data_IF_739042413579
#
_entry.id   IF_739042413579
#
_cell.length_a   1.000
_cell.length_b   1.000
_cell.length_c   1.000
_cell.angle_alpha   90.00
_cell.angle_beta   90.00
_cell.angle_gamma   90.00
#
_symmetry.space_group_name_H-M   'P 1'
#
loop_
_entity.id
_entity.type
_entity.pdbx_description
1 polymer ?
#
# COMPACT_ATOMS: atom_id res chain seq x y z
N UNK A 1 -8.20 -13.15 -45.71
CA UNK A 1 -7.16 -12.55 -44.91
C UNK A 1 -6.90 -13.95 -43.97
N UNK A 2 -5.29 -14.12 -43.87
CA UNK A 2 -4.68 -15.08 -43.08
C UNK A 2 -4.57 -14.82 -41.71
N UNK A 3 -5.07 -15.84 -40.99
CA UNK A 3 -5.37 -15.98 -39.70
C UNK A 3 -3.98 -15.97 -39.12
N UNK A 4 -3.55 -15.09 -38.27
CA UNK A 4 -2.04 -14.75 -37.39
C UNK A 4 -2.14 -16.03 -36.04
N UNK A 5 -1.69 -16.79 -35.97
CA UNK A 5 -1.67 -18.01 -35.04
C UNK A 5 -0.37 -17.21 -34.34
N UNK A 6 -0.41 -16.28 -33.12
CA UNK A 6 0.83 -16.47 -32.44
C UNK A 6 0.47 -17.43 -31.05
N UNK A 7 1.77 -18.16 -31.09
CA UNK A 7 2.00 -18.84 -29.67
C UNK A 7 3.04 -17.16 -28.94
N UNK A 8 1.75 -17.10 -27.58
CA UNK A 8 1.96 -16.33 -27.04
C UNK A 8 3.75 -16.28 -25.95
N UNK A 9 3.58 -17.68 -26.17
CA UNK A 9 4.70 -18.61 -24.58
C UNK A 9 6.08 -17.41 -24.80
N UNK A 10 6.27 -17.42 -26.16
CA UNK A 10 7.32 -17.28 -27.13
C UNK A 10 7.85 -16.03 -27.06
N UNK A 11 7.30 -14.98 -26.89
CA UNK A 11 6.97 -13.60 -27.12
C UNK A 11 7.21 -12.69 -25.63
N UNK A 12 6.37 -13.51 -24.86
CA UNK A 12 6.21 -13.29 -23.18
C UNK A 12 7.81 -13.95 -22.84
N UNK A 13 8.23 -14.77 -22.85
CA UNK A 13 9.58 -15.31 -22.58
C UNK A 13 10.84 -14.36 -23.30
N UNK A 14 10.60 -14.48 -24.46
CA UNK A 14 11.25 -13.54 -25.16
C UNK A 14 12.12 -11.85 -24.49
N UNK A 15 10.37 -11.46 -23.87
CA UNK A 15 10.38 -10.27 -22.99
C UNK A 15 10.21 -10.60 -20.99
N UNK A 16 10.45 -11.56 -20.90
CA UNK A 16 10.74 -11.96 -19.51
C UNK A 16 9.43 -11.38 -18.69
N UNK A 17 7.96 -11.83 -19.71
CA UNK A 17 6.75 -11.62 -18.40
C UNK A 17 5.92 -12.69 -18.59
N UNK A 18 5.23 -12.62 -17.42
CA UNK A 18 4.19 -13.35 -16.88
C UNK A 18 2.87 -12.56 -17.34
N UNK A 19 2.01 -13.33 -17.31
CA UNK A 19 0.16 -12.84 -17.15
C UNK A 19 -0.21 -13.78 -15.79
N UNK A 20 -0.90 -12.56 -15.25
CA UNK A 20 -1.34 -13.70 -14.17
C UNK A 20 -2.96 -13.57 -14.52
N UNK A 21 -3.48 -14.28 -13.96
CA UNK A 21 -5.26 -14.50 -13.89
C UNK A 21 -5.81 -14.27 -12.94
N UNK A 22 -6.86 -13.43 -12.33
CA UNK A 22 -6.72 -13.00 -11.13
C UNK A 22 -8.67 -13.24 -11.29
N UNK A 23 -9.05 -13.72 -10.53
CA UNK A 23 -10.95 -13.61 -10.49
C UNK A 23 -11.04 -13.03 -8.68
N UNK A 24 -12.27 -12.00 -8.65
CA UNK A 24 -12.66 -11.08 -8.09
C UNK A 24 -14.00 -11.57 -8.10
N UNK A 25 -14.88 -11.41 -6.54
CA UNK A 25 -16.37 -11.41 -6.05
C UNK A 25 -16.43 -9.99 -6.19
N UNK A 26 -17.67 -9.34 -6.86
CA UNK A 26 -17.86 -7.58 -6.47
C UNK A 26 -19.43 -8.24 -5.68
N UNK A 27 -19.20 -6.87 -4.93
CA UNK A 27 -20.61 -6.29 -4.60
C UNK A 27 -21.40 -5.47 -5.36
N UNK A 28 -23.05 -5.43 -4.97
CA UNK A 28 -23.28 -4.27 -6.15
C UNK A 28 -22.43 -3.03 -5.71
N UNK A 29 -22.69 -1.89 -6.77
CA UNK A 29 -22.08 -1.01 -6.94
C UNK A 29 -23.51 0.35 -5.86
N UNK A 30 -22.63 0.86 -4.96
CA UNK A 30 -23.48 1.82 -4.30
C UNK A 30 -23.40 3.45 -3.97
N UNK A 31 -24.49 3.92 -4.96
CA UNK A 31 -24.57 5.20 -4.74
C UNK A 31 -23.78 5.93 -3.75
N UNK A 32 -23.29 6.83 -3.46
CA UNK A 32 -22.99 7.25 -2.62
C UNK A 32 -23.64 9.22 -2.46
N UNK A 33 -24.24 9.10 -1.30
CA UNK A 33 -24.84 10.23 -1.14
C UNK A 33 -24.53 11.09 0.13
N UNK A 34 -24.89 12.65 0.28
CA UNK A 34 -24.22 13.05 1.31
C UNK A 34 -24.79 12.81 2.54
N UNK A 35 -25.98 11.96 2.57
CA UNK A 35 -26.67 11.76 4.25
C UNK A 35 -25.89 10.41 4.70
N UNK A 36 -24.91 9.49 3.38
CA UNK A 36 -24.37 8.43 4.32
C UNK A 36 -23.09 8.59 3.75
N UNK A 37 -22.61 10.07 4.05
CA UNK A 37 -21.18 10.21 3.95
C UNK A 37 -19.71 9.46 4.70
N UNK A 38 -20.43 8.48 5.80
CA UNK A 38 -19.41 7.39 6.50
C UNK A 38 -19.31 6.26 5.87
N UNK A 39 -20.00 5.83 4.83
CA UNK A 39 -19.73 5.30 3.96
C UNK A 39 -18.52 5.22 2.85
N UNK A 40 -18.45 6.33 2.59
CA UNK A 40 -17.33 6.29 1.95
C UNK A 40 -15.60 5.50 2.73
N UNK A 41 -15.43 5.65 3.00
CA UNK A 41 -14.36 5.45 4.09
C UNK A 41 -14.77 4.05 5.44
N UNK A 42 -16.04 3.67 5.45
CA UNK A 42 -16.70 2.53 5.62
C UNK A 42 -16.07 1.10 5.59
N UNK A 43 -15.43 0.26 6.60
CA UNK A 43 -15.28 -1.10 6.17
C UNK A 43 -16.09 -2.23 6.18
N UNK A 44 -17.52 -1.44 6.20
CA UNK A 44 -18.75 -2.18 6.07
C UNK A 44 -18.90 -2.99 4.43
N UNK A 45 -19.07 -4.25 4.67
CA UNK A 45 -18.82 -4.50 3.05
C UNK A 45 -20.39 -5.50 2.50
N UNK A 46 -21.03 -4.76 1.94
CA UNK A 46 -22.22 -5.93 1.05
C UNK A 46 -21.99 -7.10 0.90
N UNK A 47 -23.36 -7.84 0.65
CA UNK A 47 -22.57 -9.19 0.02
C UNK A 47 -22.17 -9.42 -1.47
N UNK A 48 -21.60 -9.91 -1.28
CA UNK A 48 -20.37 -10.80 -2.98
C UNK A 48 -21.57 -11.16 -4.08
N UNK A 49 -21.79 -10.84 -4.88
CA UNK A 49 -23.16 -11.46 -5.54
C UNK A 49 -22.59 -11.57 -7.18
N UNK A 50 -21.62 -11.23 -7.82
CA UNK A 50 -21.04 -11.55 -8.63
C UNK A 50 -19.76 -11.55 -9.23
N UNK A 51 -19.17 -12.62 -9.81
CA UNK A 51 -17.72 -12.87 -10.21
C UNK A 51 -16.90 -12.14 -11.47
N UNK A 52 -16.12 -11.52 -11.26
CA UNK A 52 -15.33 -10.70 -12.29
C UNK A 52 -13.95 -11.13 -13.08
N UNK A 53 -13.30 -11.44 -13.76
CA UNK A 53 -11.99 -11.34 -13.93
C UNK A 53 -11.23 -10.66 -14.85
N UNK A 54 -10.12 -10.88 -14.12
CA UNK A 54 -8.82 -9.24 -14.41
C UNK A 54 -7.62 -10.30 -14.62
N UNK A 55 -6.54 -9.15 -14.98
CA UNK A 55 -5.05 -9.69 -15.37
C UNK A 55 -4.11 -8.71 -15.31
N UNK A 56 -2.97 -9.03 -14.89
CA UNK A 56 -1.69 -8.68 -14.34
C UNK A 56 -1.18 -9.07 -15.17
N UNK A 57 -0.39 -8.31 -15.76
CA UNK A 57 1.30 -8.31 -16.95
C UNK A 57 2.61 -8.10 -16.24
N UNK A 58 3.44 -9.18 -15.39
CA UNK A 58 4.68 -8.38 -14.96
C UNK A 58 5.79 -8.94 -15.37
N UNK A 59 6.88 -8.71 -15.27
CA UNK A 59 8.30 -9.13 -15.39
C UNK A 59 8.67 -9.95 -14.23
N UNK A 60 9.86 -10.92 -14.88
CA UNK A 60 10.44 -11.64 -13.40
C UNK A 60 11.39 -10.91 -12.34
N UNK A 61 11.26 -9.81 -12.78
CA UNK A 61 11.54 -8.44 -11.32
C UNK A 61 10.40 -8.20 -10.52
N UNK A 62 9.04 -8.87 -10.94
CA UNK A 62 7.65 -8.69 -10.08
C UNK A 62 7.35 -6.52 -11.10
N UNK A 63 8.07 -6.22 -11.75
CA UNK A 63 8.14 -4.89 -12.31
C UNK A 63 6.44 -5.02 -13.08
N UNK A 64 5.67 -4.47 -12.97
CA UNK A 64 4.09 -4.30 -13.27
C UNK A 64 3.73 -3.46 -14.60
N UNK A 65 3.26 -3.76 -15.60
CA UNK A 65 3.23 -3.29 -16.54
C UNK A 65 1.70 -2.93 -17.21
N UNK A 66 0.84 -4.04 -16.96
CA UNK A 66 -0.74 -3.74 -16.82
C UNK A 66 -0.85 -4.32 -15.15
N UNK A 67 -1.86 -3.90 -14.83
CA UNK A 67 -2.60 -4.17 -13.54
C UNK A 67 -4.17 -4.64 -13.34
N UNK A 68 -4.44 -5.37 -13.32
CA UNK A 68 -6.25 -5.19 -12.87
C UNK A 68 -6.76 -5.02 -13.87
N UNK A 69 -6.61 -5.23 -15.23
CA UNK A 69 -7.41 -4.97 -16.31
C UNK A 69 -7.96 -6.22 -16.66
N UNK A 70 -9.40 -5.82 -17.31
CA UNK A 70 -9.83 -6.88 -17.87
C UNK A 70 -9.16 -7.65 -19.22
N UNK A 71 -10.17 -8.56 -19.90
CA UNK A 71 -9.62 -9.17 -20.77
C UNK A 71 -9.52 -8.14 -22.32
N UNK A 72 -10.61 -7.38 -22.21
CA UNK A 72 -10.85 -6.76 -23.68
C UNK A 72 -9.11 -5.77 -23.45
N UNK A 73 -9.59 -5.15 -22.13
CA UNK A 73 -7.83 -4.03 -22.20
C UNK A 73 -6.82 -4.28 -22.27
N UNK A 74 -6.57 -6.23 -21.43
CA UNK A 74 -5.30 -7.21 -22.13
C UNK A 74 -5.51 -6.93 -23.49
N UNK A 75 -6.67 -7.84 -24.27
CA UNK A 75 -6.15 -7.74 -25.56
C UNK A 75 -5.92 -6.56 -26.57
N UNK A 76 -6.39 -5.60 -25.99
CA UNK A 76 -6.01 -4.12 -26.85
C UNK A 76 -4.77 -3.59 -26.49
N UNK A 77 -3.83 -3.59 -25.67
CA UNK A 77 -2.47 -3.32 -24.79
C UNK A 77 -1.56 -4.42 -25.27
N UNK A 78 -1.73 -5.60 -25.15
CA UNK A 78 -1.20 -7.09 -25.43
C UNK A 78 -0.02 -6.23 -26.54
N UNK A 79 -0.61 -6.02 -27.76
CA UNK A 79 0.16 -5.88 -29.10
C UNK A 79 1.34 -5.00 -28.96
N UNK A 80 1.21 -3.83 -28.24
CA UNK A 80 2.09 -2.83 -28.04
C UNK A 80 3.06 -3.44 -26.69
N UNK A 81 3.01 -4.18 -25.61
CA UNK A 81 4.27 -4.73 -24.70
C UNK A 81 4.93 -5.62 -25.56
N UNK A 82 4.22 -6.51 -26.49
CA UNK A 82 5.28 -7.36 -27.64
C UNK A 82 6.14 -6.57 -28.38
N UNK A 83 5.78 -5.51 -28.80
CA UNK A 83 6.83 -4.79 -29.73
C UNK A 83 7.45 -3.75 -28.90
N UNK A 84 7.15 -2.47 -27.95
CA UNK A 84 8.37 -2.15 -27.16
C UNK A 84 8.09 -2.34 -26.14
N UNK A 85 9.08 -2.20 -25.36
CA UNK A 85 9.76 -2.36 -23.88
C UNK A 85 8.56 -1.01 -23.35
N UNK A 86 7.56 -0.69 -22.95
CA UNK A 86 6.94 0.47 -22.14
C UNK A 86 7.73 0.40 -21.00
N UNK A 87 7.77 1.53 -20.01
CA UNK A 87 8.55 1.44 -18.64
C UNK A 87 7.51 0.68 -18.33
N UNK A 88 7.95 0.38 -16.81
CA UNK A 88 6.84 -0.23 -15.85
C UNK A 88 6.15 0.40 -15.59
N UNK A 89 4.91 0.07 -14.97
CA UNK A 89 3.58 0.91 -13.67
C UNK A 89 4.56 1.64 -12.88
N UNK A 90 4.70 2.37 -12.56
CA UNK A 90 5.47 2.79 -10.91
C UNK A 90 3.86 3.05 -10.66
N UNK A 91 3.76 2.58 -9.03
CA UNK A 91 2.74 2.64 -8.50
C UNK A 91 2.49 4.37 -7.93
N UNK A 92 3.29 5.05 -8.68
CA UNK A 92 3.42 6.29 -8.34
C UNK A 92 1.77 6.99 -8.31
N UNK A 93 0.95 7.37 -7.63
CA UNK A 93 0.31 8.16 -7.57
C UNK A 93 0.23 8.88 -9.10
N UNK A 94 -0.63 8.97 -10.36
CA UNK A 94 -0.52 9.60 -11.11
C UNK A 94 -0.72 10.81 -11.59
N UNK A 95 -1.35 11.79 -10.25
CA UNK A 95 -1.02 13.11 -10.61
C UNK A 95 -0.38 13.94 -9.22
N UNK A 96 1.09 13.82 -9.53
CA UNK A 96 2.07 14.90 -8.55
C UNK A 96 1.19 16.19 -8.09
N UNK A 97 0.76 16.72 -8.90
CA UNK A 97 0.15 18.21 -9.56
C UNK A 97 -1.07 19.05 -7.86
N UNK A 98 -1.76 17.81 -8.59
CA UNK A 98 -3.24 17.61 -7.18
C UNK A 98 -2.60 17.59 -5.67
N UNK A 99 -1.64 16.50 -6.00
CA UNK A 99 -0.94 16.02 -4.35
C UNK A 99 -0.23 17.47 -3.68
N UNK A 100 0.45 18.11 -4.74
CA UNK A 100 1.26 19.48 -4.46
C UNK A 100 0.17 20.38 -4.09
N UNK A 101 -0.87 20.83 -4.92
CA UNK A 101 -2.00 21.52 -4.92
C UNK A 101 -2.46 21.15 -2.64
N UNK A 102 -2.59 20.20 -1.99
CA UNK A 102 -3.23 19.91 -1.50
C UNK A 102 -1.99 20.05 -0.13
N UNK A 103 -0.46 19.97 -0.84
CA UNK A 103 1.07 20.45 -0.13
C UNK A 103 0.74 21.84 0.60
N UNK A 104 0.14 22.87 -0.96
CA UNK A 104 0.35 23.93 -0.67
C UNK A 104 -1.30 24.09 0.28
N UNK A 105 -2.06 23.98 0.65
CA UNK A 105 -2.74 23.60 1.41
C UNK A 105 -2.56 23.63 2.84
N UNK A 106 -1.98 22.60 3.05
CA UNK A 106 -1.27 22.15 4.19
C UNK A 106 -0.58 22.99 4.66
N UNK A 107 0.73 23.79 3.96
CA UNK A 107 1.68 24.95 4.47
C UNK A 107 0.88 26.30 4.74
N UNK A 108 -0.62 26.61 3.79
CA UNK A 108 -1.39 27.72 4.82
C UNK A 108 -1.80 27.32 6.14
N UNK A 109 -1.83 26.27 6.49
CA UNK A 109 -2.32 26.21 7.43
C UNK A 109 -1.07 25.77 8.53
N UNK A 110 0.01 26.22 8.12
CA UNK A 110 1.29 26.02 9.01
C UNK A 110 1.80 24.30 9.08
N UNK A 111 1.43 23.55 8.27
CA UNK A 111 2.41 22.32 8.58
C UNK A 111 3.13 22.40 7.46
N UNK A 112 4.19 20.96 7.22
CA UNK A 112 4.97 20.91 6.40
C UNK A 112 5.08 19.62 5.81
N UNK A 113 5.03 19.15 4.83
CA UNK A 113 5.28 17.35 3.94
C UNK A 113 6.81 17.94 3.96
N UNK A 114 7.48 16.96 4.17
CA UNK A 114 9.41 16.17 4.53
C UNK A 114 9.04 14.95 4.13
N UNK A 115 9.86 15.05 2.75
CA UNK A 115 9.52 13.89 2.07
C UNK A 115 11.51 13.31 2.21
N UNK A 116 11.84 11.87 2.17
CA UNK A 116 13.08 11.59 2.12
C UNK A 116 13.13 9.81 1.67
N UNK A 117 14.29 9.13 1.48
CA UNK A 117 14.37 7.63 1.31
C UNK A 117 15.17 7.08 2.98
N UNK A 118 14.50 6.12 2.78
CA UNK A 118 15.19 5.00 3.46
C UNK A 118 16.05 3.82 2.57
N UNK A 119 17.47 3.03 3.52
CA UNK A 119 18.04 1.83 2.54
C UNK A 119 18.17 1.14 3.93
N UNK A 120 17.80 0.27 3.08
CA UNK A 120 18.29 -1.03 4.16
C UNK A 120 19.38 -1.33 4.98
N UNK A 121 19.22 -1.49 6.16
CA UNK A 121 20.27 -1.94 6.99
C UNK A 121 20.60 -3.72 7.18
N UNK A 122 19.50 -4.11 8.19
CA UNK A 122 19.66 -5.77 8.84
C UNK A 122 18.15 -5.36 8.92
N UNK A 123 17.40 -7.31 9.13
CA UNK A 123 16.07 -8.02 9.39
C UNK A 123 16.45 -8.90 10.33
N UNK A 124 15.48 -8.89 10.91
CA UNK A 124 15.11 -9.23 12.47
C UNK A 124 13.99 -10.16 12.78
N UNK A 125 13.78 -11.52 12.86
CA UNK A 125 13.21 -12.21 13.40
C UNK A 125 12.45 -12.12 14.74
N UNK A 126 11.33 -11.92 14.61
CA UNK A 126 10.28 -11.59 16.10
C UNK A 126 10.42 -12.89 16.52
N UNK A 127 10.86 -13.27 17.80
CA UNK A 127 11.15 -14.39 18.62
C UNK A 127 9.54 -14.43 19.62
N UNK A 128 9.46 -13.05 20.27
CA UNK A 128 8.14 -12.91 21.36
C UNK A 128 7.50 -11.45 20.85
N UNK A 129 6.67 -11.65 20.03
CA UNK A 129 5.65 -10.50 19.59
C UNK A 129 4.96 -9.90 21.12
N UNK A 130 4.64 -10.84 21.87
CA UNK A 130 3.86 -10.16 23.28
C UNK A 130 4.52 -9.23 23.93
N UNK A 131 6.24 -9.94 24.32
CA UNK A 131 7.21 -9.04 25.47
C UNK A 131 7.40 -8.43 24.41
N UNK A 132 7.76 -7.85 23.40
CA UNK A 132 8.09 -6.64 22.44
C UNK A 132 6.80 -6.01 22.50
N UNK A 133 5.77 -5.80 22.58
CA UNK A 133 4.84 -4.70 22.40
C UNK A 133 4.50 -4.75 23.83
N UNK A 134 4.89 -5.12 25.04
CA UNK A 134 4.89 -4.57 26.60
C UNK A 134 5.87 -4.12 26.52
N UNK A 135 6.85 -4.16 26.50
CA UNK A 135 8.23 -3.19 26.54
C UNK A 135 7.97 -1.79 25.58
N UNK A 136 7.99 -2.06 24.37
CA UNK A 136 7.37 -0.65 23.28
C UNK A 136 6.39 0.04 24.22
N UNK A 137 5.32 -0.43 24.51
CA UNK A 137 3.95 0.29 25.12
C UNK A 137 4.53 1.03 26.44
N UNK A 138 6.01 0.92 27.10
CA UNK A 138 6.37 1.11 28.55
C UNK A 138 7.69 2.22 28.12
N UNK A 139 7.36 2.58 27.19
CA UNK A 139 9.07 4.02 26.44
C UNK A 139 7.93 4.82 26.65
N UNK A 140 8.09 6.01 27.48
CA UNK A 140 7.69 7.27 27.36
C UNK A 140 7.30 7.96 26.12
N UNK A 141 6.43 8.48 25.49
CA UNK A 141 5.90 8.68 23.71
C UNK A 141 7.23 9.81 23.50
N UNK A 142 7.83 10.45 24.36
CA UNK A 142 8.76 11.60 23.98
C UNK A 142 10.16 10.94 23.32
N UNK A 143 10.24 9.90 24.22
CA UNK A 143 11.67 9.05 23.17
C UNK A 143 10.93 8.31 22.12
N UNK A 144 9.99 7.78 21.78
CA UNK A 144 9.52 6.46 21.33
C UNK A 144 10.28 6.57 19.66
N UNK A 145 10.35 7.72 19.17
CA UNK A 145 10.44 8.00 17.58
C UNK A 145 11.93 7.94 17.66
N UNK A 146 13.04 7.65 18.44
CA UNK A 146 14.21 7.24 18.43
C UNK A 146 14.70 5.79 18.91
N UNK A 147 13.75 5.01 19.50
CA UNK A 147 13.65 3.47 19.93
C UNK A 147 13.99 2.85 19.07
N UNK A 148 15.14 2.41 19.36
CA UNK A 148 16.12 0.83 18.50
C UNK A 148 15.55 -0.22 19.68
N UNK A 149 15.36 -0.94 19.42
CA UNK A 149 14.70 -2.58 20.51
C UNK A 149 16.60 -3.20 19.96
N UNK A 150 17.58 -2.79 19.31
CA UNK A 150 18.35 -3.51 19.41
C UNK A 150 19.35 -2.90 20.45
N UNK A 151 19.67 -1.01 20.44
CA UNK A 151 20.34 -0.94 21.02
C UNK A 151 20.04 -0.76 22.36
N UNK A 152 18.44 -0.67 23.07
CA UNK A 152 17.75 -0.81 24.25
C UNK A 152 18.09 -2.34 24.88
N UNK A 153 18.80 -3.07 24.22
CA UNK A 153 18.07 -4.83 25.24
C UNK A 153 19.96 -5.18 24.74
N UNK A 154 19.93 -6.58 25.63
CA UNK A 154 21.39 -7.35 25.21
C UNK A 154 21.50 -7.89 24.41
N UNK A 155 22.61 -7.89 23.77
CA UNK A 155 23.10 -8.98 22.55
C UNK A 155 23.81 -10.00 23.16
N UNK A 156 23.32 -11.48 22.66
CA UNK A 156 23.85 -12.58 22.92
C UNK A 156 24.45 -13.21 21.51
N UNK A 157 25.27 -13.98 21.00
CA UNK A 157 25.38 -14.83 19.91
C UNK A 157 25.63 -16.12 20.71
N UNK A 158 24.58 -16.68 20.04
CA UNK A 158 24.46 -18.58 19.75
C UNK A 158 25.27 -19.08 19.28
N UNK A 159 25.65 -20.27 19.41
CA UNK A 159 26.43 -21.19 18.92
C UNK A 159 27.12 -21.35 17.22
N UNK A 160 25.62 -20.89 16.58
CA UNK A 160 25.61 -20.82 15.18
C UNK A 160 26.23 -19.82 14.91
N UNK A 161 26.90 -18.34 15.62
CA UNK A 161 27.16 -17.29 15.23
C UNK A 161 25.80 -16.20 15.30
N UNK A 162 24.50 -16.49 15.56
CA UNK A 162 23.55 -15.61 15.22
C UNK A 162 23.72 -14.83 16.34
N UNK A 163 23.73 -13.57 16.30
CA UNK A 163 22.47 -12.79 17.37
C UNK A 163 21.13 -12.92 17.86
N UNK A 164 20.85 -12.90 19.31
CA UNK A 164 20.06 -12.87 19.85
C UNK A 164 19.71 -11.56 20.36
N UNK A 165 18.78 -10.79 20.64
CA UNK A 165 18.18 -9.37 21.64
C UNK A 165 17.68 -10.03 22.82
N UNK A 166 18.30 -9.71 24.10
CA UNK A 166 17.16 -10.13 25.14
C UNK A 166 16.32 -8.81 26.19
N UNK A 167 14.80 -8.94 26.52
CA UNK A 167 14.84 -7.64 27.46
C UNK A 167 15.55 -7.80 28.85
N UNK A 168 15.59 -6.92 29.41
CA UNK A 168 16.11 -7.36 31.33
C UNK A 168 15.75 -8.47 31.92
N UNK A 169 14.44 -9.05 31.46
CA UNK A 169 13.99 -10.38 32.00
C UNK A 169 14.37 -11.40 31.55
N UNK A 170 15.50 -11.43 30.71
CA UNK A 170 15.94 -12.89 29.89
C UNK A 170 14.84 -13.31 28.90
N UNK A 171 13.70 -12.77 28.36
CA UNK A 171 13.16 -13.12 27.85
C UNK A 171 13.98 -12.58 25.85
N UNK A 172 14.03 -13.47 25.33
CA UNK A 172 14.11 -13.07 23.59
C UNK A 172 13.18 -13.20 22.90
N UNK A 173 13.58 -11.35 22.60
CA UNK A 173 12.66 -10.66 21.67
C UNK A 173 12.89 -10.75 20.23
N UNK A 174 13.97 -10.79 20.06
CA UNK A 174 14.41 -10.57 18.56
C UNK A 174 15.60 -11.75 18.09
N UNK A 175 15.60 -12.13 16.67
CA UNK A 175 17.01 -13.04 16.28
C UNK A 175 17.52 -12.66 14.62
N UNK A 176 18.54 -12.50 15.08
CA UNK A 176 18.95 -12.23 13.21
C UNK A 176 18.04 -13.10 12.50
N UNK A 177 18.03 -12.45 11.33
CA UNK A 177 17.27 -13.00 9.98
C UNK A 177 17.92 -14.05 9.40
N UNK A 178 17.80 -15.12 8.88
CA UNK A 178 18.65 -15.52 7.86
C UNK A 178 18.20 -15.31 6.47
N UNK A 179 17.13 -14.47 6.14
CA UNK A 179 17.33 -14.12 4.96
C UNK A 179 17.88 -12.63 4.76
N UNK A 180 18.50 -12.61 4.00
CA UNK A 180 19.26 -11.52 3.54
C UNK A 180 17.96 -10.67 2.52
N UNK A 181 17.18 -10.12 2.81
CA UNK A 181 16.05 -9.24 2.47
C UNK A 181 16.33 -8.26 1.09
N UNK A 182 17.50 -8.56 0.97
CA UNK A 182 17.99 -7.27 -0.30
C UNK A 182 17.22 -7.58 -1.74
N UNK A 183 16.39 -8.49 -1.88
CA UNK A 183 15.69 -8.38 -2.85
C UNK A 183 14.03 -7.96 -3.12
N UNK A 184 13.37 -7.65 -2.09
CA UNK A 184 11.79 -6.73 -1.90
C UNK A 184 11.92 -5.78 -1.51
N UNK A 185 12.90 -4.70 -1.68
CA UNK A 185 12.84 -3.29 -0.69
C UNK A 185 13.39 -2.55 -1.93
N UNK A 186 11.89 -1.87 -2.36
CA UNK A 186 12.77 -0.36 -2.71
C UNK A 186 13.38 0.42 -1.75
N UNK A 187 14.08 1.64 -2.43
CA UNK A 187 14.17 2.29 -1.57
C UNK A 187 13.49 3.31 -1.99
N UNK A 188 11.97 3.22 -1.32
CA UNK A 188 10.51 4.24 -1.72
C UNK A 188 11.02 5.21 -1.11
N UNK A 189 10.67 6.70 -1.57
CA UNK A 189 10.37 7.60 -0.83
C UNK A 189 9.20 7.55 0.02
N UNK A 190 9.60 8.09 1.14
CA UNK A 190 8.43 8.26 2.54
C UNK A 190 8.40 9.64 2.75
N UNK A 191 7.32 10.02 3.37
CA UNK A 191 6.92 11.64 3.63
C UNK A 191 6.14 11.63 5.05
N UNK A 192 6.42 12.55 5.94
CA UNK A 192 6.20 13.01 7.00
C UNK A 192 5.29 14.61 6.99
N UNK A 193 4.82 14.65 8.04
CA UNK A 193 3.92 16.05 8.29
C UNK A 193 3.97 16.51 9.55
N UNK A 194 5.02 17.70 9.23
CA UNK A 194 5.47 17.96 10.77
C UNK A 194 4.58 19.39 10.54
N UNK A 195 4.27 19.94 12.03
CA UNK A 195 3.88 21.00 12.66
C UNK A 195 4.73 22.04 12.20
N UNK A 196 4.01 23.39 13.63
CA UNK A 196 4.79 24.74 13.12
C UNK A 196 6.42 24.67 14.16
N UNK A 197 6.19 23.51 15.14
CA UNK A 197 7.28 23.18 16.00
C UNK A 197 8.27 22.59 15.81
N UNK A 198 7.71 22.07 14.63
CA UNK A 198 9.08 20.85 13.81
C UNK A 198 8.65 19.03 14.53
N UNK A 199 7.55 19.21 15.30
CA UNK A 199 7.17 17.64 15.85
C UNK A 199 6.25 17.33 14.55
N UNK A 200 6.39 16.05 14.50
CA UNK A 200 6.36 14.96 13.66
C UNK A 200 4.60 14.49 13.88
N UNK A 201 3.99 14.30 13.17
CA UNK A 201 2.04 14.42 13.37
C UNK A 201 1.45 13.35 12.90
N UNK A 202 1.85 12.91 11.61
CA UNK A 202 1.84 11.46 10.83
C UNK A 202 3.04 11.49 10.25
N UNK A 203 3.66 10.17 10.06
CA UNK A 203 4.90 9.75 9.63
C UNK A 203 4.71 8.75 8.74
N UNK A 204 6.23 8.32 7.83
CA UNK A 204 6.03 7.14 7.14
C UNK A 204 4.44 7.14 6.12
N UNK A 205 4.37 8.11 5.32
CA UNK A 205 3.43 7.76 4.44
C UNK A 205 4.05 7.92 3.21
N UNK A 206 3.39 6.44 2.29
CA UNK A 206 3.81 6.15 0.85
C UNK A 206 3.56 7.20 -0.17
N UNK A 207 4.00 7.13 -1.11
CA UNK A 207 3.64 8.18 -2.07
C UNK A 207 2.21 7.75 -2.41
N UNK A 208 1.67 6.23 -2.94
CA UNK A 208 0.15 5.57 -3.09
C UNK A 208 -0.42 6.42 -2.13
N UNK A 209 -0.08 7.01 -1.17
CA UNK A 209 -1.49 6.63 0.36
C UNK A 209 -1.36 8.40 0.59
N UNK A 210 -0.27 9.33 -0.18
CA UNK A 210 -0.17 10.63 0.56
C UNK A 210 -1.74 11.62 0.05
N UNK A 211 -2.06 11.21 -1.33
CA UNK A 211 -3.43 11.82 -1.10
C UNK A 211 -4.49 12.21 -0.83
N UNK A 212 -4.42 10.57 -0.27
CA UNK A 212 -5.49 10.31 1.10
C UNK A 212 -5.52 10.66 2.15
N UNK A 213 -4.44 10.78 2.84
CA UNK A 213 -3.53 11.58 3.97
C UNK A 213 -4.12 12.85 4.18
N UNK A 214 -3.12 13.74 3.35
CA UNK A 214 -3.14 14.75 3.16
C UNK A 214 -4.78 15.34 2.87
N UNK A 215 -5.81 15.09 2.24
CA UNK A 215 -7.00 15.73 1.99
C UNK A 215 -7.63 15.41 3.16
N UNK A 216 -7.65 13.98 4.08
CA UNK A 216 -8.27 13.69 5.23
C UNK A 216 -7.71 14.63 6.44
N UNK A 217 -6.71 14.54 6.33
CA UNK A 217 -5.80 15.93 7.69
C UNK A 217 -6.70 17.39 7.18
N UNK A 218 -6.77 17.53 5.98
CA UNK A 218 -6.80 18.87 5.54
C UNK A 218 -8.72 19.01 5.75
N UNK A 219 -9.38 17.82 5.98
CA UNK A 219 -10.91 17.44 6.32
C UNK A 219 -10.93 17.67 7.44
N UNK A 220 -9.95 17.33 8.42
CA UNK A 220 -10.10 17.65 10.12
C UNK A 220 -10.35 15.87 10.50
N UNK A 221 -9.99 15.14 9.72
CA UNK A 221 -9.98 13.93 10.43
C UNK A 221 -8.59 13.81 11.13
N UNK A 222 -7.93 13.04 12.49
CA UNK A 222 -7.49 13.41 13.76
C UNK A 222 -5.89 12.72 12.79
N UNK A 223 -4.93 12.31 13.46
CA UNK A 223 -3.98 11.87 13.29
C UNK A 223 -4.03 10.01 13.29
N UNK A 224 -4.82 9.68 14.32
CA UNK A 224 -4.91 8.80 14.38
C UNK A 224 -5.88 7.86 13.86
N UNK A 225 -7.17 8.45 13.17
CA UNK A 225 -8.18 7.81 12.35
C UNK A 225 -7.41 7.95 11.65
N UNK A 226 -6.58 8.64 10.77
CA UNK A 226 -5.64 8.52 9.05
C UNK A 226 -4.86 7.14 9.61
N UNK A 227 -4.00 6.70 10.29
CA UNK A 227 -3.40 5.98 10.73
C UNK A 227 -4.09 4.86 10.73
N UNK A 228 -5.37 4.79 11.13
CA UNK A 228 -6.42 3.85 11.39
C UNK A 228 -7.20 3.31 10.52
N UNK A 229 -6.97 4.36 9.41
CA UNK A 229 -8.03 4.13 7.86
C UNK A 229 -6.82 3.89 6.40
N UNK A 230 -5.63 4.34 6.53
CA UNK A 230 -5.11 4.11 5.13
C UNK A 230 -3.37 3.98 5.57
N UNK A 231 -2.91 4.08 6.90
CA UNK A 231 -1.85 3.08 6.83
C UNK A 231 -1.37 1.90 7.36
N UNK A 232 -2.09 1.55 8.74
CA UNK A 232 -1.69 0.88 9.43
C UNK A 232 -2.48 -0.96 8.71
N UNK A 233 -2.23 -2.03 8.35
CA UNK A 233 -2.71 -2.80 7.62
C UNK A 233 -3.99 -3.79 8.53
N UNK A 234 -4.80 -3.47 7.99
CA UNK A 234 -6.06 -3.83 8.42
C UNK A 234 -7.09 -4.91 7.19
N UNK A 235 -6.41 -5.25 5.94
CA UNK A 235 -6.92 -6.07 4.98
C UNK A 235 -6.08 -7.21 5.56
N UNK A 236 -6.08 -7.86 6.67
CA UNK A 236 -5.35 -9.37 7.32
C UNK A 236 -6.54 -10.24 7.21
N UNK A 237 -6.56 -11.45 6.53
CA UNK A 237 -8.33 -12.32 7.42
C UNK A 237 -7.50 -13.29 8.17
N UNK A 238 -8.46 -13.25 9.64
CA UNK A 238 -7.85 -14.40 10.79
C UNK A 238 -7.34 -15.57 9.91
N UNK A 239 -6.90 -16.50 8.92
CA UNK A 239 -6.04 -17.45 8.60
C UNK A 239 -4.78 -16.75 7.92
N UNK A 240 -4.48 -15.76 7.33
CA UNK A 240 -3.29 -14.82 7.21
C UNK A 240 -2.73 -14.39 8.24
N UNK A 241 -3.02 -13.99 9.11
CA UNK A 241 -3.06 -13.49 11.02
C UNK A 241 -2.48 -14.98 11.71
N UNK A 242 -3.03 -15.90 11.37
CA UNK A 242 -2.53 -17.38 12.15
C UNK A 242 -1.24 -17.65 10.98
N UNK A 243 -1.41 -17.45 9.80
CA UNK A 243 -0.18 -17.85 9.07
C UNK A 243 1.21 -16.59 9.38
N UNK A 244 0.77 -15.38 9.65
CA UNK A 244 1.94 -14.46 9.87
C UNK A 244 2.89 -14.50 10.67
N UNK A 245 4.37 -13.94 10.72
CA UNK A 245 5.02 -13.24 11.75
C UNK A 245 5.42 -12.07 11.33
N UNK A 246 5.93 -11.33 12.53
CA UNK A 246 6.64 -10.12 12.36
C UNK A 246 7.81 -10.20 11.83
N UNK A 247 8.16 -9.11 11.27
CA UNK A 247 9.95 -9.27 11.43
C UNK A 247 9.98 -7.87 11.55
N UNK A 248 11.27 -7.38 12.58
CA UNK A 248 12.07 -5.84 12.48
C UNK A 248 12.64 -5.81 11.71
N UNK A 249 12.75 -4.59 11.47
CA UNK A 249 13.74 -3.86 10.20
C UNK A 249 14.25 -2.65 10.32
N UNK A 250 15.42 -2.53 10.27
CA UNK A 250 16.16 -1.12 10.49
C UNK A 250 16.79 -0.44 8.71
N UNK A 251 16.23 0.36 9.04
CA UNK A 251 16.51 1.64 7.99
C UNK A 251 18.03 2.71 8.19
N UNK A 252 18.71 3.09 7.63
CA UNK A 252 19.40 4.21 7.37
C UNK A 252 18.37 5.34 6.84
N UNK A 253 18.44 6.49 6.87
CA UNK A 253 17.68 7.72 6.14
C UNK A 253 18.56 8.37 5.71
N UNK A 254 17.62 9.14 4.91
CA UNK A 254 18.31 10.29 3.82
C UNK A 254 17.61 11.27 4.73
N UNK A 255 18.59 13.07 4.83
CA UNK A 255 17.88 14.37 5.43
C UNK A 255 16.56 14.36 4.70
N UNK A 256 15.83 14.85 6.12
CA UNK A 256 14.29 15.02 5.40
C UNK A 256 14.55 16.79 4.90
N UNK A 257 13.76 16.56 3.56
CA UNK A 257 14.24 17.85 3.12
C UNK A 257 12.07 18.18 2.53
N UNK A 258 11.96 19.64 2.96
CA UNK A 258 10.46 19.87 2.62
C UNK A 258 10.11 19.98 1.23
N UNK A 259 9.05 19.73 1.20
CA UNK A 259 8.36 19.43 -0.24
C UNK A 259 7.76 20.92 -0.26
N UNK A 260 8.34 21.59 -1.54
CA UNK A 260 7.83 22.84 -2.25
C UNK A 260 7.75 23.51 -3.46
N UNK A 261 8.01 22.06 -4.30
CA UNK A 261 7.29 22.08 -5.97
C UNK A 261 7.22 20.19 -6.18
N UNK A 262 6.65 20.58 -7.37
CA UNK A 262 6.22 19.29 -7.68
C UNK A 262 7.29 18.00 -8.20
N UNK A 263 8.20 19.47 -8.76
CA UNK A 263 9.74 18.57 -8.76
C UNK A 263 10.61 17.48 -7.92
N UNK A 264 10.04 18.25 -6.46
CA UNK A 264 10.66 17.69 -5.35
C UNK A 264 10.40 16.09 -5.08
N UNK A 265 8.78 15.79 -5.71
CA UNK A 265 8.46 14.55 -4.96
C UNK A 265 9.67 13.19 -5.74
N UNK A 266 10.39 13.75 -7.10
CA UNK A 266 11.31 13.14 -7.93
C UNK A 266 12.31 13.44 -7.50
N UNK A 267 13.01 14.10 -6.40
CA UNK A 267 14.33 14.47 -6.48
C UNK A 267 14.95 13.22 -5.21
N UNK A 268 14.46 12.63 -4.73
CA UNK A 268 14.80 11.74 -3.83
C UNK A 268 15.37 10.43 -3.58
N UNK A 269 15.44 9.73 -5.04
CA UNK A 269 16.19 8.40 -5.09
C UNK A 269 17.70 8.67 -5.45
N UNK A 270 18.37 9.39 -5.59
CA UNK A 270 19.58 9.93 -5.14
C UNK A 270 20.30 10.40 -3.74
N UNK A 271 19.21 10.39 -2.95
CA UNK A 271 20.08 11.20 -2.12
C UNK A 271 20.67 10.65 -0.79
N UNK A 272 22.14 10.97 -0.74
CA UNK A 272 23.14 10.39 -0.05
C UNK A 272 22.35 10.07 2.11
N UNK A 273 22.50 8.39 1.87
CA UNK A 273 22.10 8.31 2.89
C UNK A 273 23.16 8.15 4.14
N UNK A 274 22.87 9.22 4.82
CA UNK A 274 23.82 9.07 6.36
C UNK A 274 23.52 8.60 7.46
N UNK A 275 24.97 7.67 6.98
CA UNK A 275 25.30 6.32 8.02
C UNK A 275 25.64 6.62 9.44
N UNK A 276 26.22 8.10 10.01
CA UNK A 276 27.11 8.49 10.99
C UNK A 276 25.89 9.48 11.82
N UNK A 277 25.00 10.12 11.22
CA UNK A 277 24.13 11.59 11.90
C UNK A 277 22.51 11.17 12.10
N UNK A 278 21.96 10.09 11.29
CA UNK A 278 20.92 9.77 11.41
C UNK A 278 20.50 9.29 12.62
N UNK A 279 20.93 8.07 13.22
CA UNK A 279 20.29 7.43 14.01
C UNK A 279 19.40 6.28 13.22
N UNK A 280 18.99 4.90 13.54
CA UNK A 280 18.60 3.66 13.06
C UNK A 280 16.30 4.44 12.86
N UNK A 281 15.91 3.97 11.85
CA UNK A 281 14.39 4.32 11.99
C UNK A 281 14.05 2.34 11.77
N UNK A 282 13.47 1.75 13.07
CA UNK A 282 12.55 0.70 13.14
C UNK A 282 11.56 0.61 12.79
N UNK A 283 11.06 -0.43 11.89
CA UNK A 283 9.99 -0.40 11.20
C UNK A 283 9.83 -2.14 11.51
N UNK A 284 8.39 -2.32 12.18
CA UNK A 284 8.06 -3.75 11.74
C UNK A 284 6.80 -4.03 10.52
N UNK A 285 7.16 -5.55 9.95
CA UNK A 285 6.46 -5.68 8.67
C UNK A 285 5.96 -7.11 9.39
N UNK A 286 4.60 -7.42 9.00
CA UNK A 286 4.03 -8.49 8.94
C UNK A 286 3.89 -9.69 7.85
N UNK A 287 4.80 -10.41 7.72
CA UNK A 287 5.46 -11.48 6.81
C UNK A 287 4.52 -12.86 6.64
N UNK A 288 4.24 -13.60 5.70
CA UNK A 288 3.96 -15.21 6.21
C UNK A 288 4.91 -15.51 6.89
N UNK A 289 4.45 -17.26 7.12
CA UNK A 289 5.75 -17.99 7.58
C UNK A 289 6.60 -18.56 6.93
N UNK A 290 6.20 -18.08 5.39
CA UNK A 290 7.34 -18.83 4.65
C UNK A 290 8.66 -17.54 4.03
N UNK A 291 7.85 -16.12 4.70
CA UNK A 291 8.77 -14.68 4.57
C UNK A 291 8.80 -14.31 3.17
N UNK A 292 8.10 -14.90 1.96
CA UNK A 292 7.96 -14.71 0.76
C UNK A 292 7.25 -13.57 0.31
N UNK A 293 6.35 -13.01 1.12
CA UNK A 293 5.94 -11.39 0.50
C UNK A 293 5.61 -10.83 1.98
N UNK A 294 5.46 -9.49 2.16
CA UNK A 294 4.73 -8.92 2.83
C UNK A 294 3.29 -9.07 3.04
N UNK A 295 2.75 -9.23 4.24
CA UNK A 295 1.16 -9.12 4.69
C UNK A 295 0.82 -7.30 5.15
N UNK A 296 1.49 -6.83 5.23
CA UNK A 296 1.73 -5.89 5.46
C UNK A 296 2.55 -4.30 5.39
N UNK A 297 1.81 -3.24 5.17
CA UNK A 297 2.46 -2.45 5.20
C UNK A 297 3.51 -2.02 6.35
N UNK A 298 4.59 -0.85 6.17
CA UNK A 298 5.14 -1.27 7.24
C UNK A 298 4.73 0.05 8.61
N UNK A 299 5.03 -0.69 9.73
CA UNK A 299 4.46 0.02 11.16
C UNK A 299 5.60 0.50 11.75
N UNK A 300 5.65 1.58 12.44
CA UNK A 300 6.17 2.25 13.39
C UNK A 300 6.46 1.33 14.10
N UNK A 301 7.99 1.84 14.99
CA UNK A 301 7.64 1.48 16.60
C UNK A 301 6.70 1.54 17.56
N UNK A 302 6.25 2.98 17.19
CA UNK A 302 4.81 3.35 18.34
C UNK A 302 3.86 3.05 17.93
N UNK A 303 3.66 2.75 16.37
CA UNK A 303 1.71 2.10 16.12
C UNK A 303 2.05 0.62 16.67
N UNK A 304 3.30 0.38 16.80
CA UNK A 304 3.41 -1.88 16.71
C UNK A 304 2.27 -2.13 17.85
N UNK A 305 2.11 -1.57 19.08
CA UNK A 305 1.12 -2.13 20.09
C UNK A 305 -0.46 -1.81 19.79
N UNK A 306 -0.60 -0.49 19.16
CA UNK A 306 -1.79 -1.13 18.64
C UNK A 306 -2.30 -1.26 17.32
N UNK A 307 -1.20 -1.87 16.50
CA UNK A 307 -1.22 -2.66 15.36
C UNK A 307 -1.48 -3.98 16.21
N UNK A 308 -0.76 -4.53 16.96
CA UNK A 308 -0.84 -5.95 17.41
C UNK A 308 -2.12 -5.93 18.02
N UNK A 309 -2.91 -5.11 18.83
CA UNK A 309 -3.83 -5.67 19.67
C UNK A 309 -5.67 -5.33 18.65
N UNK A 310 -4.89 -4.41 17.45
CA UNK A 310 -6.24 -4.54 16.51
C UNK A 310 -6.13 -6.21 15.57
N UNK A 311 -4.61 -6.78 15.27
CA UNK A 311 -4.82 -7.76 14.07
C UNK A 311 -5.07 -9.00 14.87
N UNK A 312 -4.32 -8.94 15.87
CA UNK A 312 -3.98 -10.67 17.18
C UNK A 312 -5.02 -10.18 17.77
N UNK A 313 -5.18 -9.20 19.26
CA UNK A 313 -6.25 -9.38 19.79
C UNK A 313 -7.81 -9.21 19.37
N UNK A 314 -7.46 -8.34 18.26
CA UNK A 314 -8.91 -8.47 17.35
C UNK A 314 -9.73 -7.36 18.31
N UNK A 315 -8.77 -6.07 18.84
CA UNK A 315 -9.45 -4.97 19.75
C UNK A 315 -10.51 -4.48 18.69
N UNK A 316 -11.71 -4.52 18.84
CA UNK A 316 -12.53 -3.01 18.20
C UNK A 316 -12.22 -1.87 18.04
N UNK A 317 -12.30 -0.97 16.84
CA UNK A 317 -11.90 0.22 16.82
C UNK A 317 -13.40 1.19 17.79
N UNK A 318 -13.12 2.18 18.47
CA UNK A 318 -13.83 2.97 19.08
C UNK A 318 -14.04 3.65 17.83
N UNK A 319 -15.65 3.73 17.27
CA UNK A 319 -16.28 4.28 15.76
C UNK A 319 -15.30 5.64 15.37
N UNK A 320 -14.84 4.91 14.08
CA UNK A 320 -14.24 6.03 12.99
C UNK A 320 -15.10 6.96 12.33
N UNK A 321 -16.33 7.00 13.15
CA UNK A 321 -17.44 8.10 12.66
C UNK A 321 -17.58 9.13 12.09
N UNK A 322 -17.14 10.54 13.16
CA UNK A 322 -17.07 11.48 13.01
C UNK A 322 -15.57 11.96 11.95
N UNK A 323 -14.53 11.88 11.80
CA UNK A 323 -13.48 12.10 11.18
C UNK A 323 -14.13 11.80 9.66
N UNK A 324 -14.08 10.26 9.36
CA UNK A 324 -14.99 9.67 7.75
C UNK A 324 -15.79 10.07 7.83
N UNK A 325 -16.91 10.37 8.22
CA UNK A 325 -17.95 11.36 7.58
C UNK A 325 -17.82 12.86 7.22
N UNK A 326 -17.24 13.69 7.67
CA UNK A 326 -16.21 14.78 7.20
C UNK A 326 -15.68 14.76 5.88
N UNK A 327 -14.73 13.77 5.95
CA UNK A 327 -13.83 13.36 5.06
C UNK A 327 -14.93 13.22 3.77
N UNK A 328 -15.73 12.12 3.71
CA UNK A 328 -16.85 11.48 2.68
C UNK A 328 -18.16 12.65 2.36
N UNK A 329 -18.33 13.23 3.37
CA UNK A 329 -18.89 14.19 2.43
C UNK A 329 -18.32 15.45 1.96
N UNK A 330 -16.85 15.88 1.94
CA UNK A 330 -16.08 16.93 1.67
C UNK A 330 -16.36 16.28 -0.02
N UNK A 331 -15.48 15.06 -0.10
CA UNK A 331 -15.34 14.31 -1.27
C UNK A 331 -16.28 13.98 -2.18
N UNK A 332 -17.87 13.95 -1.97
CA UNK A 332 -18.90 13.52 -2.35
C UNK A 332 -19.51 15.16 -2.91
N UNK A 333 -18.88 16.14 -1.65
CA UNK A 333 -19.17 17.55 -2.66
C UNK A 333 -18.80 17.99 -3.65
N UNK A 334 -17.05 17.39 -3.73
CA UNK A 334 -15.93 18.40 -4.46
C UNK A 334 -16.71 17.11 -5.35
N UNK A 335 -17.17 16.14 -5.65
CA UNK A 335 -17.43 15.27 -6.90
C UNK A 335 -18.66 15.70 -7.55
N UNK A 336 -19.62 16.35 -6.68
CA UNK A 336 -20.76 17.01 -7.11
C UNK A 336 -20.64 18.22 -7.90
N UNK A 337 -19.78 19.33 -6.93
CA UNK A 337 -19.27 20.51 -7.76
C UNK A 337 -18.81 20.28 -9.43
N UNK A 338 -17.95 18.96 -9.67
CA UNK A 338 -17.41 18.79 -11.19
C UNK A 338 -19.10 18.19 -12.28
N UNK A 339 -20.32 17.79 -11.47
CA UNK A 339 -20.97 17.62 -12.07
C UNK A 339 -20.69 16.08 -11.83
N UNK A 340 -19.91 15.34 -11.18
CA UNK A 340 -19.82 13.48 -10.71
C UNK A 340 -20.69 12.98 -9.95
N UNK A 341 -21.19 11.90 -10.11
CA UNK A 341 -21.52 11.39 -9.07
C UNK A 341 -20.53 10.02 -9.28
N UNK A 342 -20.78 9.22 -7.62
CA UNK A 342 -19.76 8.80 -7.16
C UNK A 342 -20.41 7.63 -6.42
N UNK A 343 -19.75 6.28 -7.70
CA UNK A 343 -20.31 4.57 -6.72
C UNK A 343 -18.92 4.72 -5.56
N UNK A 344 -19.64 3.64 -5.08
CA UNK A 344 -18.70 2.41 -3.95
C UNK A 344 -18.64 1.12 -4.72
N UNK A 345 -17.77 0.71 -4.93
CA UNK A 345 -17.58 -0.95 -5.46
C UNK A 345 -16.74 -1.42 -4.64
N UNK A 346 -16.81 -2.69 -4.16
CA UNK A 346 -16.60 -3.23 -3.06
C UNK A 346 -16.15 -5.14 -3.72
N UNK A 347 -14.72 -5.28 -3.88
CA UNK A 347 -14.69 -6.59 -4.46
C UNK A 347 -13.25 -7.34 -3.60
N UNK A 348 -13.13 -8.73 -3.33
CA UNK A 348 -12.43 -9.57 -3.06
C UNK A 348 -11.86 -10.16 -4.49
N UNK A 349 -10.17 -10.00 -4.41
CA UNK A 349 -10.26 -11.20 -4.96
C UNK A 349 -9.75 -12.93 -4.32
N UNK A 350 -10.46 -13.53 -4.69
CA UNK A 350 -10.98 -15.00 -4.44
C UNK A 350 -9.92 -15.90 -5.37
N UNK A 351 -9.62 -15.34 -5.96
CA UNK A 351 -8.11 -16.51 -6.85
C UNK A 351 -7.48 -15.32 -7.78
N UNK A 352 -6.14 -16.59 -7.85
CA UNK A 352 -4.59 -15.91 -8.94
C UNK A 352 -3.89 -16.97 -9.00
N UNK A 353 -4.40 -17.13 -10.52
CA UNK A 353 -3.46 -17.89 -11.42
C UNK A 353 -2.30 -17.66 -12.28
N UNK A 354 -1.34 -18.33 -12.19
CA UNK A 354 -0.52 -18.17 -13.01
C UNK A 354 -0.96 -19.20 -14.91
N UNK A 355 -0.95 -18.33 -15.93
CA UNK A 355 -1.30 -18.98 -17.45
C UNK A 355 -0.21 -19.19 -18.20
N UNK A 356 -0.37 -20.58 -19.02
CA UNK A 356 0.48 -20.90 -19.80
C UNK A 356 -0.25 -21.37 -21.14
N UNK A 357 0.35 -21.75 -21.96
CA UNK A 357 -0.44 -22.26 -23.69
C UNK A 357 -1.83 -21.04 -23.78
N UNK A 358 -0.87 -20.03 -24.05
CA UNK A 358 -1.79 -18.59 -24.35
C UNK A 358 -1.64 -18.81 -25.86
N UNK A 359 -3.13 -18.38 -26.47
CA UNK A 359 -3.09 -18.51 -28.22
C UNK A 359 -3.91 -17.73 -28.09
N UNK A 360 -3.30 -16.86 -29.23
CA UNK A 360 -3.68 -15.33 -29.64
C UNK A 360 -3.77 -15.36 -30.90
N UNK A 361 -4.92 -15.05 -30.89
CA UNK A 361 -5.16 -15.33 -32.55
C UNK A 361 -6.41 -13.85 -32.96
N UNK A 362 -5.87 -13.29 -34.08
CA UNK A 362 -6.59 -11.89 -34.49
C UNK A 362 -6.95 -11.31 -33.68
N UNK A 363 -6.14 -10.58 -32.87
CA UNK A 363 -6.30 -9.60 -31.96
C UNK A 363 -6.71 -9.94 -30.61
N UNK A 364 -6.88 -11.61 -29.95
CA UNK A 364 -7.73 -12.17 -29.59
C UNK A 364 -6.66 -13.41 -28.65
N UNK A 365 -6.98 -13.11 -26.88
CA UNK A 365 -6.77 -13.90 -26.39
C UNK A 365 -7.82 -15.73 -26.49
N UNK A 366 -7.92 -16.79 -27.16
CA UNK A 366 -8.31 -17.55 -27.60
C UNK A 366 -8.63 -18.33 -26.54
N UNK A 367 -7.47 -18.91 -26.14
CA UNK A 367 -7.69 -20.10 -24.85
C UNK A 367 -5.96 -20.12 -23.79
N UNK A 368 -6.35 -19.63 -22.76
CA UNK A 368 -5.15 -20.18 -21.56
C UNK A 368 -5.29 -21.54 -20.88
N UNK A 369 -4.82 -22.23 -20.44
CA UNK A 369 -4.07 -22.87 -19.62
C UNK A 369 -4.22 -22.13 -17.93
N UNK A 370 -4.99 -22.31 -16.74
CA UNK A 370 -4.30 -21.49 -15.82
C UNK A 370 -4.55 -22.73 -14.73
N UNK A 371 -3.51 -22.72 -13.70
CA UNK A 371 -3.39 -23.30 -12.57
C UNK A 371 -3.04 -22.34 -11.60
N UNK A 372 -3.75 -23.16 -9.93
CA UNK A 372 -3.43 -22.01 -8.41
C UNK A 372 -2.09 -22.26 -8.56
N UNK A 373 -1.39 -20.83 -8.65
CA UNK A 373 -0.13 -21.03 -7.95
C UNK A 373 -0.22 -21.76 -6.80
N UNK A 374 1.21 -22.97 -6.59
CA UNK A 374 1.26 -23.63 -5.13
C UNK A 374 1.01 -22.42 -4.44
N UNK A 375 1.09 -22.61 -2.87
CA UNK A 375 0.40 -21.61 -1.87
C UNK A 375 1.29 -20.72 -1.62
N UNK A 376 1.88 -20.04 -2.14
CA UNK A 376 3.50 -19.28 -1.81
C UNK A 376 3.10 -17.30 -2.36
N UNK A 377 1.84 -17.45 -2.33
CA UNK A 377 1.66 -15.93 -2.75
C UNK A 377 -0.48 -15.97 -2.20
N UNK A 378 -0.52 -16.35 -1.00
CA UNK A 378 -1.70 -15.95 -0.33
C UNK A 378 -2.25 -14.36 -1.07
N UNK A 379 -3.40 -14.45 -1.64
CA UNK A 379 -4.06 -13.83 -2.70
C UNK A 379 -4.20 -12.73 -1.67
N UNK A 380 -4.74 -11.37 -1.86
CA UNK A 380 -5.15 -10.40 -1.05
C UNK A 380 -6.58 -10.73 -0.66
N UNK A 381 -6.89 -11.36 0.20
CA UNK A 381 -8.24 -11.70 0.66
C UNK A 381 -8.52 -10.97 1.54
N UNK A 382 -8.40 -9.58 1.55
CA UNK A 382 -9.00 -8.54 1.85
C UNK A 382 -10.95 -8.05 0.92
N UNK A 383 -11.36 -7.38 1.02
CA UNK A 383 -12.28 -6.62 0.49
C UNK A 383 -11.40 -4.71 0.20
N UNK A 384 -11.15 -4.64 -1.08
CA UNK A 384 -11.06 -3.59 -1.64
C UNK A 384 -11.70 -2.91 -2.06
N UNK A 385 -11.88 -1.67 -1.34
CA UNK A 385 -12.88 -0.77 -1.71
C UNK A 385 -12.29 0.50 -2.81
N UNK A 386 -13.38 -0.01 -4.02
CA UNK A 386 -13.09 1.16 -5.06
C UNK A 386 -14.36 2.16 -5.30
N UNK A 387 -13.68 3.18 -6.40
CA UNK A 387 -14.45 4.47 -6.34
C UNK A 387 -14.90 4.50 -8.26
N UNK A 388 -16.44 4.53 -8.86
CA UNK A 388 -16.45 4.90 -9.56
C UNK A 388 -16.91 6.07 -10.03
N UNK A 389 -16.53 7.25 -11.22
CA UNK A 389 -17.10 8.60 -11.25
C UNK A 389 -17.68 8.34 -12.48
N UNK A 390 -19.02 8.76 -12.30
CA UNK A 390 -19.85 8.90 -13.68
C UNK A 390 -20.51 10.55 -13.74
N UNK A 391 -19.96 10.78 -15.13
CA UNK A 391 -20.81 12.43 -15.23
C UNK A 391 -22.28 12.46 -15.83
N UNK A 392 -23.09 13.01 -14.66
CA UNK A 392 -24.01 13.18 -14.90
C UNK A 392 -24.92 13.45 -15.55
N UNK A 393 -24.77 14.06 -16.10
CA UNK A 393 -25.54 14.68 -17.43
C UNK A 393 -24.94 13.61 -18.58
N UNK A 394 -23.62 13.05 -18.96
CA UNK A 394 -23.35 12.34 -20.13
C UNK A 394 -24.27 10.88 -19.96
N UNK A 395 -23.94 10.22 -18.88
CA UNK A 395 -23.57 8.91 -18.17
C UNK A 395 -22.20 8.67 -18.54
N UNK A 396 -21.22 9.14 -19.06
CA UNK A 396 -19.90 8.53 -19.46
C UNK A 396 -19.19 8.25 -18.27
N UNK A 397 -18.48 7.54 -18.20
CA UNK A 397 -17.71 7.22 -16.77
C UNK A 397 -16.39 8.41 -17.25
N UNK A 398 -16.19 9.18 -15.70
CA UNK A 398 -15.09 9.95 -15.79
C UNK A 398 -13.65 9.35 -15.28
N UNK A 399 -14.10 7.97 -14.53
CA UNK A 399 -12.98 7.32 -13.97
C UNK A 399 -13.74 5.93 -13.26
N UNK A 400 -12.95 5.22 -13.50
CA UNK A 400 -13.28 3.99 -12.92
C UNK A 400 -12.73 2.85 -12.09
N UNK A 401 -12.94 2.31 -10.86
CA UNK A 401 -12.28 1.45 -9.86
C UNK A 401 -11.12 1.54 -9.28
N UNK A 402 -11.15 3.68 -8.97
CA UNK A 402 -10.05 4.01 -9.04
C UNK A 402 -9.97 3.79 -6.92
N UNK A 403 -9.18 3.71 -6.24
CA UNK A 403 -8.85 3.84 -4.73
C UNK A 403 -9.09 4.86 -4.13
N UNK A 404 -9.22 5.21 -2.84
CA UNK A 404 -9.80 6.53 -2.56
C UNK A 404 -8.52 7.38 -2.46
N UNK A 405 -7.23 7.44 -2.73
CA UNK A 405 -6.13 8.04 -3.40
C UNK A 405 -6.27 8.97 -4.32
N UNK A 406 -6.30 7.77 -5.26
CA UNK A 406 -6.25 8.40 -7.01
C UNK A 406 -8.13 8.59 -7.15
N UNK A 407 -9.16 8.20 -6.55
CA UNK A 407 -10.18 9.42 -6.48
C UNK A 407 -9.77 10.64 -6.34
N UNK A 408 -9.46 11.02 -5.15
CA UNK A 408 -8.76 12.18 -4.93
C UNK A 408 -8.05 13.13 -5.48
N UNK A 409 -7.10 12.34 -6.25
CA UNK A 409 -6.28 13.03 -7.29
C UNK A 409 -6.97 13.35 -8.42
N UNK A 410 -7.67 12.68 -8.61
CA UNK A 410 -8.45 12.81 -10.19
C UNK A 410 -9.68 13.96 -9.80
N UNK A 411 -9.89 13.54 -9.10
CA UNK A 411 -10.81 14.54 -8.47
C UNK A 411 -10.67 16.00 -8.39
N UNK A 412 -9.14 16.57 -8.00
CA UNK A 412 -9.07 17.66 -7.66
C UNK A 412 -8.35 18.13 -9.13
N UNK A 413 -7.91 17.39 -9.98
CA UNK A 413 -7.07 17.58 -11.46
C UNK A 413 -8.03 17.95 -12.53
N UNK A 414 -9.57 17.34 -12.28
CA UNK A 414 -10.61 17.45 -13.14
C UNK A 414 -11.06 18.98 -13.37
N UNK A 415 -10.22 19.91 -12.74
CA UNK A 415 -10.96 21.41 -12.37
C UNK A 415 -9.43 22.40 -12.26
N UNK A 416 -8.82 22.58 -13.00
CA UNK A 416 -7.31 23.24 -13.52
C UNK A 416 -7.60 23.27 -14.71
#
# INVERSE_FOLDING_TARGET
MTKVNLDLEKYLDARRLEINYLTYDYAVSTPLIKEESERVLSTETGPLVYEVDRFDVFDYNSRIYLEDVTKEELENELPDLLTEVRPALTHDVENQDAIFSLVEQLNQRGYKLMGYTQKYLDTWDTMSTLDLVDQIACIPHDDSQYYDVILSNTEEEDEDGRVHIYDEFGNCLLRQSDIKEHMWWSDEPYFDIEDKEGDVVLAKIELENLASVLYSFLKGMSPIEIKETFLFPYELTAAQVNESTFSYTRYSQSIKREITAVEDFESFEDEPVDFELGGFQGQFRCWTLARTFALSRAVTVEDFPSVYGRLILKLALENTGEGARKVGAALIELAAKKGIELTRDERLCTASYRTANRIYEDGKLMNFDYWTSSPGIPLSSSVQIRYTGTIKRTAELAFYELTFSETVAELLDLGQ
#
